data_IF_905149223096
#
_entry.id   IF_905149223096
#
_cell.length_a   1.000
_cell.length_b   1.000
_cell.length_c   1.000
_cell.angle_alpha   90.00
_cell.angle_beta   90.00
_cell.angle_gamma   90.00
#
_symmetry.space_group_name_H-M   'P 1'
#
loop_
_entity.id
_entity.type
_entity.pdbx_description
1 polymer ?
#
# COMPACT_ATOMS: atom_id res chain seq x y z
N UNK A 1 1.10 2.75 -28.01
CA UNK A 1 0.77 1.80 -26.98
C UNK A 1 1.66 2.14 -25.99
N UNK A 2 1.33 2.21 -25.03
CA UNK A 2 1.74 2.22 -23.42
C UNK A 2 3.78 1.24 -23.58
N UNK A 3 4.92 1.82 -22.87
CA UNK A 3 5.47 1.40 -22.62
C UNK A 3 5.35 0.00 -21.99
N UNK A 4 6.31 -0.99 -21.89
CA UNK A 4 6.46 -1.88 -20.63
C UNK A 4 6.66 -1.37 -19.62
N UNK A 5 7.90 -0.41 -19.38
CA UNK A 5 8.44 0.40 -18.09
C UNK A 5 6.83 1.09 -17.37
N UNK A 6 7.09 1.77 -18.67
CA UNK A 6 5.35 2.17 -18.04
C UNK A 6 4.45 1.37 -17.19
N UNK A 7 4.22 0.14 -17.44
CA UNK A 7 3.58 -0.95 -16.83
C UNK A 7 3.86 -1.20 -15.71
N UNK A 8 5.12 -1.74 -15.33
CA UNK A 8 6.20 -2.61 -15.05
C UNK A 8 5.92 -1.44 -13.22
N UNK A 9 6.49 -0.63 -13.15
CA UNK A 9 7.32 0.31 -12.80
C UNK A 9 5.52 0.95 -11.58
N UNK A 10 4.23 0.75 -12.33
CA UNK A 10 3.18 0.88 -11.27
C UNK A 10 2.84 -0.47 -10.95
N UNK A 11 2.64 -1.20 -11.79
CA UNK A 11 2.60 -2.66 -11.49
C UNK A 11 3.18 -3.24 -9.89
N UNK A 12 4.44 -3.19 -9.84
CA UNK A 12 5.21 -3.47 -8.64
C UNK A 12 5.07 -2.42 -7.50
N UNK A 13 4.81 -1.17 -7.73
CA UNK A 13 4.11 -0.24 -6.46
C UNK A 13 2.89 -0.46 -6.32
N UNK A 14 2.20 -1.15 -6.94
CA UNK A 14 0.93 -0.99 -6.40
C UNK A 14 0.87 -2.54 -5.38
N UNK A 15 1.78 -4.03 -6.43
CA UNK A 15 1.85 -5.07 -5.66
C UNK A 15 2.51 -4.66 -4.42
N UNK A 16 3.62 -3.79 -4.07
CA UNK A 16 4.13 -3.73 -2.91
C UNK A 16 3.43 -3.18 -1.75
N UNK A 17 2.18 -2.08 -1.98
CA UNK A 17 1.62 -1.44 -1.41
C UNK A 17 0.33 -2.52 -1.30
N UNK A 18 0.02 -3.16 -1.60
CA UNK A 18 -1.19 -4.17 -1.64
C UNK A 18 -0.72 -5.25 -0.71
N UNK A 19 0.56 -5.97 -0.65
CA UNK A 19 1.35 -6.81 0.28
C UNK A 19 1.23 -5.95 1.46
N UNK A 20 1.99 -4.88 1.54
CA UNK A 20 2.02 -3.90 2.80
C UNK A 20 0.68 -3.54 3.74
N UNK A 21 -0.29 -3.50 3.11
CA UNK A 21 -1.48 -3.38 3.73
C UNK A 21 -2.13 -4.52 4.00
N UNK A 22 -2.21 -5.54 3.30
CA UNK A 22 -2.85 -7.23 3.55
C UNK A 22 -1.66 -7.70 4.83
N UNK A 23 -0.61 -7.30 5.45
CA UNK A 23 0.15 -7.19 6.24
C UNK A 23 -0.05 -6.59 7.64
N UNK A 24 -0.54 -5.39 7.06
CA UNK A 24 -1.19 -3.91 8.18
C UNK A 24 -2.31 -4.79 8.84
N UNK A 25 -3.53 -5.26 8.03
CA UNK A 25 -4.97 -5.82 8.22
C UNK A 25 -4.54 -6.81 9.00
N UNK A 26 -3.55 -7.80 8.70
CA UNK A 26 -3.33 -8.82 9.30
C UNK A 26 -2.85 -8.91 10.13
N UNK A 27 -2.32 -8.47 10.73
CA UNK A 27 -1.99 -8.08 12.16
C UNK A 27 -2.92 -7.05 13.13
N UNK A 28 -4.02 -6.49 12.39
CA UNK A 28 -4.80 -5.87 13.05
C UNK A 28 -5.82 -6.19 13.68
N UNK A 29 -6.41 -7.53 12.19
CA UNK A 29 -6.82 -8.87 12.84
C UNK A 29 -6.44 -9.50 14.38
N UNK A 30 -5.46 -10.42 14.09
CA UNK A 30 -4.87 -10.99 14.99
C UNK A 30 -4.74 -10.15 16.28
N UNK A 31 -4.67 -9.40 16.38
CA UNK A 31 -4.50 -8.22 17.60
C UNK A 31 -6.08 -7.59 17.81
N UNK A 32 -7.18 -8.32 17.40
CA UNK A 32 -8.51 -7.68 17.13
C UNK A 32 -8.65 -5.91 17.90
N UNK A 33 -8.32 -5.63 16.73
CA UNK A 33 -7.96 -3.73 16.82
C UNK A 33 -9.33 -3.07 16.06
N UNK A 34 -10.25 -1.92 16.25
CA UNK A 34 -10.70 -1.78 16.13
C UNK A 34 -10.83 -1.16 14.61
N UNK A 35 -9.33 -0.55 15.04
CA UNK A 35 -9.03 0.54 14.06
C UNK A 35 -7.39 0.10 13.33
N UNK A 36 -7.41 0.38 12.02
CA UNK A 36 -5.88 0.01 11.33
C UNK A 36 -5.09 1.06 11.82
N UNK A 37 -4.38 0.85 12.35
CA UNK A 37 -2.82 1.71 13.26
C UNK A 37 -2.07 1.71 11.78
N UNK A 38 -1.87 2.82 10.91
CA UNK A 38 -0.87 2.95 10.36
C UNK A 38 0.35 3.37 10.67
N UNK A 39 2.02 2.85 10.32
CA UNK A 39 2.98 2.92 10.88
C UNK A 39 3.28 4.43 10.99
N UNK A 40 3.66 5.50 11.65
CA UNK A 40 4.35 6.90 11.79
C UNK A 40 5.64 7.07 11.44
N UNK A 41 5.81 7.86 11.14
CA UNK A 41 7.51 8.64 10.76
C UNK A 41 7.98 8.68 12.10
N UNK A 42 9.35 8.34 12.69
CA UNK A 42 10.04 8.69 13.98
C UNK A 42 9.83 10.17 13.97
N UNK A 43 9.72 10.95 14.86
CA UNK A 43 9.74 12.58 15.24
C UNK A 43 11.43 13.04 14.84
N UNK A 44 12.48 12.06 14.83
CA UNK A 44 13.39 12.72 15.15
C UNK A 44 14.13 12.38 13.18
N UNK A 45 13.50 11.85 12.35
CA UNK A 45 13.76 11.42 10.88
C UNK A 45 13.20 13.10 10.46
N UNK A 46 12.17 13.69 10.76
CA UNK A 46 11.47 15.00 10.23
C UNK A 46 12.53 16.50 10.32
N UNK A 47 12.85 16.08 11.11
CA UNK A 47 13.54 17.48 11.61
C UNK A 47 13.06 18.85 12.08
N UNK A 48 11.36 19.17 11.57
CA UNK A 48 10.84 19.99 11.86
C UNK A 48 10.20 19.71 13.10
N UNK A 49 10.12 20.30 14.72
CA UNK A 49 9.44 20.56 15.36
C UNK A 49 7.80 20.85 16.06
N UNK A 50 7.37 21.10 14.45
CA UNK A 50 6.30 21.73 14.53
C UNK A 50 5.39 20.48 13.33
N UNK A 51 5.53 19.50 12.82
CA UNK A 51 4.95 18.77 11.93
C UNK A 51 4.78 17.40 12.93
N UNK A 52 2.83 16.90 13.33
CA UNK A 52 2.25 15.72 13.50
C UNK A 52 3.02 14.83 13.32
N UNK A 53 2.94 13.52 13.93
CA UNK A 53 3.50 12.29 13.23
C UNK A 53 2.73 12.08 11.64
N UNK A 54 2.99 11.92 10.95
CA UNK A 54 3.22 11.90 9.26
C UNK A 54 3.26 10.25 8.97
N UNK A 55 2.34 9.75 8.86
CA UNK A 55 2.21 8.53 8.22
C UNK A 55 2.87 8.33 6.87
N UNK A 56 4.15 6.94 6.75
CA UNK A 56 4.97 6.54 5.70
C UNK A 56 4.06 6.63 4.56
N UNK A 57 2.46 6.25 4.79
CA UNK A 57 1.59 5.67 3.22
C UNK A 57 1.20 7.31 2.73
N UNK A 58 1.34 8.14 3.64
CA UNK A 58 1.51 9.90 3.14
C UNK A 58 2.21 10.39 2.43
N UNK A 59 3.47 9.69 2.76
CA UNK A 59 4.63 10.38 2.11
C UNK A 59 4.85 9.84 1.24
N UNK A 60 4.95 8.32 1.08
CA UNK A 60 4.79 7.54 -0.12
C UNK A 60 4.36 7.92 -1.30
N UNK A 61 2.55 8.43 -0.97
CA UNK A 61 1.87 8.43 -2.01
C UNK A 61 2.07 10.35 -2.73
N UNK A 62 3.14 10.80 -1.94
CA UNK A 62 3.17 12.29 -2.95
C UNK A 62 4.81 11.92 -3.63
N UNK A 63 5.67 11.09 -3.10
CA UNK A 63 7.67 11.01 -3.44
C UNK A 63 7.40 10.45 -4.64
N UNK A 64 6.69 8.71 -4.80
CA UNK A 64 6.71 7.75 -5.61
C UNK A 64 5.82 8.37 -7.10
N UNK A 65 4.76 8.90 -6.82
CA UNK A 65 4.22 9.58 -8.07
C UNK A 65 4.82 10.90 -8.44
N UNK A 66 5.39 11.49 -7.73
CA UNK A 66 6.15 12.93 -8.12
C UNK A 66 7.37 12.44 -9.13
N UNK A 67 8.09 11.67 -8.54
CA UNK A 67 9.10 10.86 -9.42
C UNK A 67 8.55 10.00 -10.48
N UNK A 68 7.84 9.55 -10.76
CA UNK A 68 6.41 9.17 -11.60
C UNK A 68 6.45 10.02 -12.93
N UNK A 69 6.05 10.95 -12.54
CA UNK A 69 5.21 12.77 -13.13
C UNK A 69 7.19 12.96 -13.98
N UNK A 70 8.18 12.85 -13.20
CA UNK A 70 9.45 13.26 -13.84
C UNK A 70 10.09 12.09 -14.67
N UNK A 71 10.13 11.00 -14.30
CA UNK A 71 9.73 10.04 -15.31
C UNK A 71 9.21 10.20 -16.77
N UNK A 72 8.09 10.47 -16.69
CA UNK A 72 7.02 10.62 -17.80
C UNK A 72 7.32 11.29 -18.78
N UNK A 73 7.89 12.60 -17.85
CA UNK A 73 8.21 14.26 -18.98
C UNK A 73 10.22 13.53 -19.64
N UNK A 74 10.68 13.26 -18.89
CA UNK A 74 12.10 13.05 -19.33
C UNK A 74 13.17 11.79 -19.55
N UNK A 75 12.09 11.09 -19.19
CA UNK A 75 12.54 9.61 -19.76
C UNK A 75 12.35 8.83 -20.89
N UNK A 76 13.16 8.48 -22.03
CA UNK A 76 14.56 8.53 -21.77
C UNK A 76 15.63 10.04 -21.94
N UNK A 77 16.57 10.00 -21.54
CA UNK A 77 16.77 11.07 -20.96
C UNK A 77 17.47 11.93 -22.29
N UNK A 78 16.86 13.49 -22.60
CA UNK A 78 17.19 14.15 -23.64
C UNK A 78 15.59 14.65 -23.88
N UNK A 79 15.02 13.34 -23.81
CA UNK A 79 13.38 13.76 -24.02
C UNK A 79 12.59 14.98 -23.41
N UNK A 80 11.86 15.48 -24.13
CA UNK A 80 10.76 16.55 -23.15
C UNK A 80 9.46 16.56 -24.06
N UNK A 81 8.22 16.19 -23.16
CA UNK A 81 7.00 15.59 -23.16
C UNK A 81 6.11 16.70 -22.37
N UNK A 82 6.61 18.10 -22.03
CA UNK A 82 5.83 18.66 -21.65
C UNK A 82 4.87 19.58 -22.40
N UNK A 83 5.18 19.25 -23.58
CA UNK A 83 4.12 20.41 -24.47
C UNK A 83 2.86 19.31 -24.87
N UNK A 84 1.85 20.20 -24.19
CA UNK A 84 0.46 19.68 -24.69
C UNK A 84 0.17 19.79 -26.30
N UNK A 85 0.26 20.83 -26.52
CA UNK A 85 -0.39 21.37 -28.13
C UNK A 85 0.96 21.82 -28.92
N UNK A 86 0.92 21.17 -30.03
CA UNK A 86 1.58 21.27 -31.63
C UNK A 86 1.23 22.89 -32.25
N UNK A 87 1.91 23.67 -31.34
CA UNK A 87 1.28 25.27 -32.25
C UNK A 87 1.88 25.27 -33.54
N UNK A 88 2.73 24.04 -34.22
CA UNK A 88 2.90 24.54 -35.88
C UNK A 88 2.86 23.39 -36.57
N UNK A 89 1.20 22.61 -35.81
CA UNK A 89 0.48 21.58 -36.63
C UNK A 89 -0.77 22.90 -37.15
N UNK A 90 -1.55 22.86 -38.15
CA UNK A 90 -2.56 23.78 -38.34
C UNK A 90 -3.59 22.87 -37.80
N UNK A 91 -3.65 21.43 -37.48
CA UNK A 91 -4.56 20.91 -37.34
C UNK A 91 -4.93 20.60 -35.43
N UNK A 92 -3.86 21.63 -34.79
CA UNK A 92 -3.74 21.56 -33.27
C UNK A 92 -3.88 20.77 -32.63
N UNK A 93 -3.28 19.47 -32.80
CA UNK A 93 -3.85 18.13 -32.08
C UNK A 93 -3.04 18.27 -30.50
N UNK A 94 -3.87 17.59 -29.82
CA UNK A 94 -3.00 17.36 -28.01
C UNK A 94 -2.08 16.27 -28.44
N UNK A 95 -0.68 16.42 -28.05
CA UNK A 95 0.61 15.51 -28.30
C UNK A 95 0.96 14.92 -26.71
N UNK A 96 1.56 13.77 -26.94
CA UNK A 96 1.59 12.83 -26.02
C UNK A 96 0.73 12.52 -24.96
N UNK A 97 -0.50 12.30 -25.69
CA UNK A 97 -1.70 11.85 -24.70
C UNK A 97 -1.59 10.72 -23.36
N UNK A 98 -0.95 9.89 -23.88
CA UNK A 98 -0.45 8.63 -22.80
C UNK A 98 0.39 9.24 -21.99
N UNK A 99 1.42 9.67 -21.89
CA UNK A 99 2.19 10.89 -20.92
C UNK A 99 1.00 11.51 -20.12
N UNK A 100 0.44 12.01 -20.97
CA UNK A 100 -0.94 12.89 -20.04
C UNK A 100 -1.40 12.65 -19.40
N UNK A 101 -2.27 11.44 -19.56
CA UNK A 101 -2.87 10.35 -18.77
C UNK A 101 -2.25 10.23 -17.89
N UNK A 102 -1.10 9.81 -17.60
CA UNK A 102 -0.12 9.05 -16.41
C UNK A 102 0.31 10.51 -15.44
N UNK A 103 0.60 11.16 -15.98
CA UNK A 103 0.78 12.71 -15.12
C UNK A 103 -0.56 13.37 -14.28
N UNK A 104 -1.39 13.05 -15.00
CA UNK A 104 -3.22 13.09 -14.36
C UNK A 104 -3.33 12.29 -13.18
N UNK A 105 -3.05 10.68 -13.80
CA UNK A 105 -3.09 10.09 -12.62
C UNK A 105 -1.76 10.13 -11.41
N UNK A 106 -1.21 10.22 -11.78
CA UNK A 106 0.21 10.24 -10.31
C UNK A 106 -0.44 11.57 -9.66
N UNK A 107 -0.64 12.85 -10.49
CA UNK A 107 -1.55 13.79 -9.59
C UNK A 107 -2.58 14.06 -8.72
N UNK A 108 -3.13 12.75 -9.77
CA UNK A 108 -4.43 12.54 -8.03
C UNK A 108 -4.21 11.53 -7.19
N UNK A 109 -2.77 10.92 -7.41
CA UNK A 109 -1.89 10.28 -6.39
C UNK A 109 -1.32 11.03 -5.16
N UNK A 110 -0.39 12.18 -5.63
CA UNK A 110 -0.35 12.87 -4.54
C UNK A 110 -1.04 14.12 -4.36
N UNK A 111 -2.72 14.44 -4.90
CA UNK A 111 -2.99 15.11 -4.08
C UNK A 111 -4.15 14.23 -3.06
N UNK A 112 -4.12 13.14 -2.99
CA UNK A 112 -4.49 12.22 -2.25
C UNK A 112 -3.34 12.05 -0.89
N UNK A 113 -1.89 12.34 -1.06
CA UNK A 113 -0.95 11.97 -0.28
C UNK A 113 -1.00 13.50 0.36
N UNK A 114 -1.21 14.49 -0.36
CA UNK A 114 -0.82 15.83 0.39
C UNK A 114 -2.47 16.24 1.09
N UNK A 115 -3.71 15.56 0.78
CA UNK A 115 -4.82 15.49 1.70
C UNK A 115 -4.32 14.80 2.88
N UNK A 116 -3.92 13.47 2.84
CA UNK A 116 -3.51 12.55 4.07
C UNK A 116 -2.45 13.55 4.92
N UNK A 117 -1.77 14.27 4.61
CA UNK A 117 -0.18 15.09 5.54
C UNK A 117 -1.49 16.20 5.92
N UNK A 118 -1.90 16.90 5.82
CA UNK A 118 -3.17 18.04 6.07
C UNK A 118 -3.67 17.35 7.04
N UNK A 119 -4.61 16.30 6.22
CA UNK A 119 -5.23 16.10 7.68
C UNK A 119 -4.48 15.55 9.14
N UNK A 120 -3.70 14.45 8.65
CA UNK A 120 -2.45 14.30 9.92
C UNK A 120 -1.88 15.16 10.56
N UNK A 121 -1.60 16.38 9.92
CA UNK A 121 -1.16 17.42 10.65
C UNK A 121 -2.29 18.27 11.39
N UNK A 122 -3.36 18.25 11.17
CA UNK A 122 -4.50 19.22 11.71
C UNK A 122 -5.38 18.08 12.50
N UNK A 123 -5.12 16.98 12.87
CA UNK A 123 -6.02 15.90 14.06
C UNK A 123 -7.53 16.42 13.91
N UNK A 124 -7.79 16.78 12.88
CA UNK A 124 -9.78 17.12 12.76
C UNK A 124 -10.45 16.00 12.45
N UNK A 125 -11.44 16.08 13.41
CA UNK A 125 -12.21 14.69 13.46
C UNK A 125 -13.16 13.76 11.64
N UNK A 126 -12.77 15.17 11.15
CA UNK A 126 -12.77 14.69 9.44
C UNK A 126 -12.03 14.10 8.79
N UNK A 127 -10.72 14.40 9.23
CA UNK A 127 -9.26 13.83 8.89
C UNK A 127 -9.58 12.56 8.16
N UNK A 128 -9.81 11.22 8.61
CA UNK A 128 -10.06 9.55 8.05
C UNK A 128 -11.11 9.84 6.83
N UNK A 129 -11.89 10.21 6.97
CA UNK A 129 -13.33 10.47 6.16
C UNK A 129 -12.49 11.40 4.46
N UNK A 130 -11.89 12.35 5.01
CA UNK A 130 -10.99 13.00 3.60
C UNK A 130 -10.04 12.29 3.35
N UNK A 131 -9.38 11.26 3.97
CA UNK A 131 -8.15 10.50 3.47
C UNK A 131 -8.81 9.68 2.62
N UNK A 132 -9.54 9.07 3.01
CA UNK A 132 -10.45 7.70 2.26
C UNK A 132 -11.28 8.49 1.08
N UNK A 133 -11.87 10.00 1.02
CA UNK A 133 -12.65 10.09 0.06
C UNK A 133 -11.73 10.55 -1.45
N UNK A 134 -10.50 11.15 -0.64
CA UNK A 134 -9.36 11.34 -1.76
C UNK A 134 -8.13 10.30 -2.11
N UNK A 135 -8.92 9.07 -1.31
CA UNK A 135 -8.01 7.82 -2.15
C UNK A 135 -9.27 7.00 -3.29
N UNK A 136 -10.41 7.48 -2.62
CA UNK A 136 -11.32 6.96 -3.68
C UNK A 136 -11.07 7.47 -5.03
N UNK A 137 -11.21 9.28 -4.60
CA UNK A 137 -11.15 9.97 -5.82
C UNK A 137 -10.24 9.75 -7.01
N UNK A 138 -8.74 9.04 -6.42
CA UNK A 138 -7.74 9.00 -7.48
C UNK A 138 -8.36 7.42 -7.81
N UNK A 139 -9.30 6.77 -7.58
CA UNK A 139 -9.21 5.51 -8.41
C UNK A 139 -10.56 5.61 -9.06
N UNK A 140 -11.58 6.48 -8.86
CA UNK A 140 -12.33 7.22 -9.81
C UNK A 140 -11.65 7.53 -11.18
N UNK A 141 -10.53 8.81 -10.86
CA UNK A 141 -10.38 9.33 -11.83
C UNK A 141 -9.17 8.05 -13.05
N UNK A 142 -8.36 7.19 -11.64
CA UNK A 142 -7.92 6.13 -13.01
C UNK A 142 -8.93 5.39 -14.26
N UNK A 143 -10.07 4.55 -13.09
CA UNK A 143 -10.67 4.28 -13.87
C UNK A 143 -11.00 5.06 -15.54
N UNK A 144 -11.68 6.20 -15.56
CA UNK A 144 -12.16 7.40 -16.15
C UNK A 144 -10.90 7.61 -17.27
N UNK A 145 -9.64 7.49 -16.98
CA UNK A 145 -8.52 7.72 -17.77
C UNK A 145 -8.62 6.22 -18.41
N UNK A 146 -8.55 5.25 -17.52
CA UNK A 146 -8.55 4.06 -18.61
C UNK A 146 -9.54 4.07 -19.58
N UNK A 147 -10.59 4.73 -19.44
CA UNK A 147 -12.17 4.54 -20.29
C UNK A 147 -11.05 4.92 -21.98
N UNK A 148 -10.89 6.54 -21.83
CA UNK A 148 -10.16 7.08 -22.50
C UNK A 148 -8.73 6.45 -23.20
N UNK A 149 -8.22 5.80 -22.02
CA UNK A 149 -6.81 4.93 -22.91
C UNK A 149 -6.71 3.99 -24.36
N UNK A 150 -8.06 3.18 -23.25
CA UNK A 150 -8.44 1.94 -24.01
C UNK A 150 -9.07 2.56 -25.62
N UNK A 151 -9.70 3.63 -26.02
CA UNK A 151 -10.05 4.21 -27.19
C UNK A 151 -8.98 3.96 -28.43
N UNK A 152 -9.41 3.36 -29.61
CA UNK A 152 -8.15 3.03 -30.74
C UNK A 152 -7.15 2.04 -30.66
N UNK A 153 -7.79 1.51 -29.18
CA UNK A 153 -6.54 0.38 -28.94
C UNK A 153 -7.02 -0.74 -29.75
N UNK A 154 -5.62 -1.85 -29.99
CA UNK A 154 -6.03 -3.43 -30.66
C UNK A 154 -7.12 -4.16 -29.41
N UNK A 155 -8.17 -4.97 -30.10
CA UNK A 155 -8.77 -5.50 -29.43
C UNK A 155 -8.42 -6.58 -28.19
N UNK A 156 -7.32 -6.95 -28.41
CA UNK A 156 -6.55 -7.52 -27.15
C UNK A 156 -6.42 -6.59 -26.08
N UNK A 157 -5.49 -5.62 -26.66
CA UNK A 157 -5.64 -4.16 -25.50
C UNK A 157 -6.62 -3.75 -24.80
N UNK A 158 -7.77 -3.65 -25.48
CA UNK A 158 -8.84 -2.77 -25.09
C UNK A 158 -9.19 -4.51 -23.97
N UNK A 159 -9.44 -5.16 -24.02
CA UNK A 159 -10.11 -6.44 -23.45
C UNK A 159 -8.82 -6.98 -21.71
N UNK A 160 -7.51 -6.25 -21.86
CA UNK A 160 -6.52 -6.58 -20.71
C UNK A 160 -7.05 -4.87 -20.00
N UNK A 161 -7.09 -4.25 -20.73
CA UNK A 161 -7.44 -2.85 -19.59
C UNK A 161 -8.74 -2.83 -19.02
N UNK A 162 -9.97 -3.30 -19.99
CA UNK A 162 -11.36 -3.29 -19.87
C UNK A 162 -10.66 -4.15 -18.27
N UNK A 163 -10.47 -5.50 -18.13
CA UNK A 163 -10.30 -6.28 -16.71
C UNK A 163 -9.42 -5.35 -15.78
N UNK A 164 -8.40 -4.89 -15.93
CA UNK A 164 -8.05 -3.80 -15.23
C UNK A 164 -8.42 -2.50 -14.70
N UNK A 165 -9.98 -2.13 -15.45
CA UNK A 165 -11.16 -0.86 -14.94
C UNK A 165 -11.67 -1.45 -14.28
N UNK A 166 -12.07 -2.93 -13.81
CA UNK A 166 -12.96 -3.50 -13.02
C UNK A 166 -12.70 -3.84 -11.38
N UNK A 167 -11.06 -4.26 -11.21
CA UNK A 167 -11.06 -4.26 -9.98
C UNK A 167 -10.78 -2.50 -9.29
N UNK A 168 -10.38 -1.78 -10.51
CA UNK A 168 -10.11 -0.37 -10.00
C UNK A 168 -11.20 0.58 -9.59
N UNK A 169 -12.22 0.04 -10.33
CA UNK A 169 -13.59 0.57 -10.31
C UNK A 169 -14.34 -0.26 -8.76
N UNK A 170 -13.84 -1.37 -8.56
CA UNK A 170 -14.14 -2.03 -7.32
C UNK A 170 -14.07 -1.37 -6.34
N UNK A 171 -12.45 -1.08 -6.08
CA UNK A 171 -11.62 -0.26 -5.32
C UNK A 171 -12.12 0.96 -4.74
N UNK A 172 -12.46 1.81 -5.61
CA UNK A 172 -12.80 3.12 -5.82
C UNK A 172 -14.68 3.13 -4.56
N UNK A 173 -15.19 1.96 -5.17
CA UNK A 173 -16.40 1.52 -4.51
C UNK A 173 -15.97 1.32 -2.93
N UNK A 174 -15.55 0.35 -2.67
CA UNK A 174 -14.97 -0.23 -1.53
C UNK A 174 -14.79 1.20 -0.47
N UNK A 175 -13.68 1.86 -1.31
CA UNK A 175 -13.10 3.13 -0.91
C UNK A 175 -14.09 4.20 -0.15
N UNK A 176 -15.36 4.18 -1.05
CA UNK A 176 -16.57 4.89 -0.99
C UNK A 176 -17.28 4.48 0.37
N UNK A 177 -17.65 3.33 0.14
CA UNK A 177 -18.27 2.68 1.32
C UNK A 177 -17.53 2.99 2.75
N UNK A 178 -16.16 3.11 2.67
CA UNK A 178 -15.38 3.06 4.23
C UNK A 178 -15.35 4.61 4.15
N UNK A 179 -15.55 5.09 3.69
CA UNK A 179 -15.71 6.84 3.90
C UNK A 179 -17.11 6.77 5.39
N UNK A 180 -18.08 6.04 5.16
CA UNK A 180 -19.70 5.77 5.91
C UNK A 180 -19.30 4.76 6.90
N UNK A 181 -18.57 3.91 6.66
CA UNK A 181 -18.43 2.35 7.82
C UNK A 181 -16.76 1.93 8.24
N UNK A 182 -16.24 2.97 7.92
CA UNK A 182 -14.29 3.27 8.37
C UNK A 182 -13.97 1.87 9.37
N UNK A 183 -14.50 1.58 10.24
CA UNK A 183 -13.97 0.30 11.23
C UNK A 183 -14.80 -1.22 10.26
N UNK A 184 -14.67 -1.24 9.55
CA UNK A 184 -15.62 -2.71 9.22
C UNK A 184 -14.61 -3.40 8.45
N UNK A 185 -13.94 -4.84 9.12
CA UNK A 185 -13.02 -6.08 8.91
C UNK A 185 -13.17 -6.44 7.55
N UNK A 186 -14.32 -6.59 6.85
CA UNK A 186 -14.72 -6.73 5.99
C UNK A 186 -14.25 -6.02 4.56
N UNK A 187 -14.25 -4.54 5.07
CA UNK A 187 -14.40 -3.44 3.73
C UNK A 187 -12.68 -3.80 3.81
N UNK A 188 -12.20 -3.62 4.87
CA UNK A 188 -10.33 -4.22 5.11
C UNK A 188 -9.70 -5.41 3.85
N UNK A 189 -10.69 -6.46 4.28
CA UNK A 189 -10.18 -7.68 3.84
C UNK A 189 -10.33 -7.56 2.11
N UNK A 190 -11.37 -7.03 1.98
CA UNK A 190 -12.36 -6.93 0.36
C UNK A 190 -11.10 -5.72 -0.45
N UNK A 191 -10.81 -4.90 0.36
CA UNK A 191 -9.92 -3.52 -0.19
C UNK A 191 -8.62 -4.20 -0.38
N UNK A 192 -8.02 -4.97 0.47
CA UNK A 192 -6.89 -6.13 0.26
C UNK A 192 -6.80 -6.69 -0.99
N UNK A 193 -7.90 -7.72 -0.99
CA UNK A 193 -8.16 -8.74 -2.45
C UNK A 193 -8.33 -8.05 -3.35
N UNK A 194 -9.01 -6.76 -3.50
CA UNK A 194 -9.14 -5.73 -4.61
C UNK A 194 -7.65 -5.58 -4.89
N UNK A 195 -6.88 -4.64 -4.63
CA UNK A 195 -5.53 -3.93 -4.59
C UNK A 195 -4.77 -5.68 -4.71
N UNK A 196 -4.64 -6.51 -4.49
CA UNK A 196 -3.78 -7.85 -4.45
C UNK A 196 -4.51 -7.99 -6.40
N UNK A 197 -5.55 -8.31 -6.41
CA UNK A 197 -5.77 -8.27 -7.87
C UNK A 197 -5.67 -7.57 -8.97
N UNK A 198 -5.80 -6.24 -8.51
CA UNK A 198 -5.69 -4.93 -9.72
C UNK A 198 -3.90 -5.26 -9.80
N UNK A 199 -3.17 -5.31 -8.74
CA UNK A 199 -1.67 -5.13 -8.97
C UNK A 199 -0.91 -6.83 -9.69
N UNK A 200 -1.65 -7.97 -9.70
CA UNK A 200 -1.02 -8.74 -10.31
C UNK A 200 -1.47 -9.04 -11.16
N UNK A 201 -2.66 -8.63 -11.66
CA UNK A 201 -3.14 -8.28 -12.87
C UNK A 201 -2.38 -7.55 -13.96
N UNK A 202 -1.94 -6.23 -12.94
CA UNK A 202 -0.84 -5.16 -13.67
C UNK A 202 0.33 -5.64 -14.32
N UNK A 203 0.95 -6.89 -13.76
CA UNK A 203 2.19 -7.14 -14.02
C UNK A 203 1.64 -8.14 -14.76
N UNK A 204 0.67 -8.40 -15.02
CA UNK A 204 0.23 -9.73 -16.11
C UNK A 204 -0.01 -8.98 -17.10
N UNK A 205 -0.38 -7.75 -17.58
CA UNK A 205 0.07 -6.67 -18.74
C UNK A 205 1.23 -6.75 -19.31
N UNK A 206 2.45 -6.39 -18.22
CA UNK A 206 3.57 -6.78 -18.53
C UNK A 206 4.22 -7.45 -19.12
N UNK A 207 3.93 -9.05 -18.72
CA UNK A 207 3.93 -10.08 -19.16
C UNK A 207 3.53 -10.20 -20.88
N UNK A 208 1.96 -9.62 -20.61
CA UNK A 208 1.74 -9.47 -22.22
C UNK A 208 2.54 -8.70 -23.33
N UNK A 209 3.19 -8.02 -22.85
CA UNK A 209 4.21 -7.22 -24.07
C UNK A 209 5.47 -7.87 -23.99
N UNK A 210 5.45 -8.70 -22.93
CA UNK A 210 7.20 -9.15 -22.81
C UNK A 210 6.93 -10.66 -22.62
N UNK A 211 6.25 -11.59 -23.44
CA UNK A 211 5.73 -13.17 -23.21
C UNK A 211 6.59 -13.87 -22.54
N UNK A 212 6.71 -14.71 -21.53
CA UNK A 212 7.68 -15.13 -21.33
C UNK A 212 8.25 -16.65 -21.59
N UNK A 213 7.09 -17.02 -22.73
CA UNK A 213 6.81 -18.39 -23.73
C UNK A 213 7.57 -17.76 -24.76
N UNK A 214 8.07 -16.43 -25.12
CA UNK A 214 8.51 -15.80 -26.53
C UNK A 214 7.45 -15.59 -27.41
N UNK A 215 6.20 -16.38 -26.88
CA UNK A 215 5.01 -16.58 -27.70
C UNK A 215 3.89 -15.40 -27.96
N UNK A 216 4.10 -14.50 -28.76
CA UNK A 216 3.16 -13.05 -28.86
C UNK A 216 2.07 -13.35 -28.85
N UNK A 217 0.92 -12.49 -27.91
CA UNK A 217 -0.72 -12.75 -27.89
C UNK A 217 -1.22 -11.94 -29.21
N UNK A 218 -2.08 -13.25 -30.30
CA UNK A 218 -2.74 -12.74 -31.49
C UNK A 218 -3.97 -12.04 -31.07
N UNK A 219 -4.27 -10.75 -31.65
CA UNK A 219 -5.11 -9.99 -31.02
C UNK A 219 -7.08 -10.55 -31.67
N UNK A 220 -6.20 -11.34 -32.96
CA UNK A 220 -7.77 -11.49 -34.02
C UNK A 220 -7.86 -12.89 -33.42
N UNK A 221 -7.45 -13.72 -32.58
CA UNK A 221 -7.51 -15.05 -31.97
C UNK A 221 -8.54 -14.89 -31.41
N UNK A 222 -10.15 -15.70 -31.39
CA UNK A 222 -10.87 -15.46 -30.49
C UNK A 222 -10.39 -16.36 -29.07
N UNK A 223 -9.50 -17.47 -29.36
CA UNK A 223 -8.85 -18.31 -28.45
C UNK A 223 -8.20 -18.17 -27.50
N UNK A 224 -7.02 -17.17 -27.61
CA UNK A 224 -6.01 -16.27 -26.69
C UNK A 224 -6.64 -14.91 -26.12
N UNK A 225 -7.78 -14.43 -26.73
CA UNK A 225 -8.62 -13.58 -26.13
C UNK A 225 -9.76 -13.97 -24.77
N UNK A 226 -10.33 -15.46 -25.52
CA UNK A 226 -10.53 -16.34 -24.52
C UNK A 226 -9.99 -16.36 -22.77
N UNK A 227 -8.30 -16.78 -23.41
CA UNK A 227 -7.62 -17.11 -22.38
C UNK A 227 -7.30 -16.19 -21.90
N UNK A 228 -7.30 -14.89 -21.90
CA UNK A 228 -6.98 -13.31 -21.28
C UNK A 228 -7.94 -13.49 -19.86
N UNK A 229 -9.66 -14.03 -20.24
CA UNK A 229 -10.59 -13.58 -19.32
C UNK A 229 -10.07 -14.97 -18.35
N UNK A 230 -9.67 -15.75 -18.70
CA UNK A 230 -9.55 -17.01 -17.94
C UNK A 230 -8.51 -16.70 -17.01
N UNK A 231 -7.00 -16.37 -17.46
CA UNK A 231 -5.75 -15.86 -16.38
C UNK A 231 -6.23 -14.83 -15.52
N UNK A 232 -7.56 -13.85 -15.82
CA UNK A 232 -7.86 -12.73 -15.11
C UNK A 232 -8.75 -13.61 -13.77
N UNK A 233 -9.58 -14.34 -13.96
CA UNK A 233 -10.28 -15.30 -13.18
C UNK A 233 -9.52 -16.66 -11.81
N UNK A 234 -8.32 -16.37 -12.50
CA UNK A 234 -7.42 -17.00 -11.79
C UNK A 234 -6.23 -16.25 -10.93
N UNK A 235 -6.20 -14.83 -11.62
CA UNK A 235 -5.93 -13.63 -10.47
C UNK A 235 -6.75 -13.23 -9.40
N UNK A 236 -7.98 -13.72 -9.23
CA UNK A 236 -9.21 -13.56 -8.18
C UNK A 236 -8.30 -14.68 -7.04
N UNK A 237 -8.12 -15.60 -7.64
CA UNK A 237 -7.76 -16.98 -6.73
C UNK A 237 -6.80 -16.68 -6.29
N UNK A 238 -5.68 -16.70 -6.93
CA UNK A 238 -4.21 -15.66 -6.75
C UNK A 238 -4.67 -14.48 -5.77
N UNK A 239 -5.37 -13.64 -5.50
CA UNK A 239 -5.64 -12.60 -4.36
C UNK A 239 -5.92 -13.11 -3.74
N UNK A 240 -7.27 -14.25 -3.48
CA UNK A 240 -7.39 -14.59 -2.11
C UNK A 240 -6.32 -15.80 -1.43
N UNK A 241 -5.66 -16.08 -2.19
CA UNK A 241 -4.62 -17.43 -1.95
C UNK A 241 -3.07 -16.30 -1.11
N UNK A 242 -2.49 -15.39 -1.61
CA UNK A 242 -1.90 -14.45 -1.39
C UNK A 242 -2.31 -13.94 -0.25
N UNK A 243 -3.65 -13.48 0.16
CA UNK A 243 -4.24 -13.05 1.37
C UNK A 243 -3.94 -13.68 2.32
N UNK A 244 -4.30 -14.97 1.90
CA UNK A 244 -4.32 -16.14 3.22
C UNK A 244 -2.53 -16.34 3.60
N UNK A 245 -1.86 -16.79 2.79
CA UNK A 245 -0.62 -16.76 2.33
C UNK A 245 0.66 -15.37 3.67
N UNK A 246 -0.27 -14.50 3.10
CA UNK A 246 0.22 -13.09 4.25
C UNK A 246 -0.46 -12.89 5.37
N UNK A 247 -1.89 -13.69 5.68
CA UNK A 247 -2.14 -13.59 7.10
C UNK A 247 -1.62 -14.59 7.90
N UNK A 248 -1.54 -15.78 7.22
CA UNK A 248 -0.60 -17.20 7.86
C UNK A 248 0.74 -16.57 8.77
N UNK A 249 1.49 -15.95 7.65
CA UNK A 249 2.63 -15.35 7.84
C UNK A 249 2.61 -14.91 9.05
N UNK A 250 1.82 -13.86 8.96
CA UNK A 250 1.32 -12.68 10.14
C UNK A 250 1.30 -13.72 11.49
N UNK A 251 0.85 -14.23 11.10
CA UNK A 251 -0.52 -14.87 12.76
C UNK A 251 1.12 -16.01 13.21
N UNK A 252 2.13 -16.79 12.32
CA UNK A 252 3.02 -17.15 12.70
C UNK A 252 4.12 -16.52 13.21
N UNK A 253 4.40 -15.28 12.77
CA UNK A 253 5.25 -14.25 13.25
C UNK A 253 4.75 -13.94 14.69
N UNK A 254 3.34 -13.19 14.67
CA UNK A 254 3.06 -13.16 15.93
C UNK A 254 3.08 -13.88 17.17
N UNK A 255 2.59 -15.01 16.72
CA UNK A 255 3.05 -16.42 17.47
C UNK A 255 4.38 -16.51 18.17
N UNK A 256 5.43 -16.20 17.35
CA UNK A 256 6.77 -16.46 17.49
C UNK A 256 7.26 -15.29 18.30
N UNK A 257 6.57 -14.55 18.38
CA UNK A 257 7.41 -12.78 19.03
C UNK A 257 6.55 -12.96 19.99
N UNK A 258 5.35 -13.54 20.28
CA UNK A 258 4.29 -13.55 21.72
C UNK A 258 5.45 -14.31 23.05
N UNK A 259 5.60 -15.98 21.77
CA UNK A 259 6.41 -17.13 22.96
C UNK A 259 7.80 -16.00 22.97
N UNK A 260 8.71 -15.47 22.53
CA UNK A 260 10.04 -15.25 22.83
C UNK A 260 10.02 -13.53 24.08
N UNK A 261 8.53 -13.35 23.89
CA UNK A 261 8.28 -12.15 25.05
C UNK A 261 8.36 -12.87 25.99
N UNK A 262 7.64 -13.63 26.26
CA UNK A 262 6.89 -14.90 27.31
C UNK A 262 8.47 -15.07 27.49
N UNK A 263 9.00 -15.96 26.89
CA UNK A 263 10.65 -16.52 27.44
C UNK A 263 11.74 -15.35 28.14
N UNK A 264 11.35 -14.05 27.42
CA UNK A 264 12.23 -12.80 27.89
C UNK A 264 11.97 -12.84 28.94
N UNK A 265 10.35 -12.57 29.31
CA UNK A 265 9.89 -12.10 31.02
C UNK A 265 9.92 -13.42 32.10
N UNK A 266 9.65 -14.27 31.89
CA UNK A 266 10.11 -15.70 32.70
C UNK A 266 11.33 -15.59 33.23
N UNK A 267 11.99 -15.50 32.37
CA UNK A 267 13.85 -14.79 32.54
C UNK A 267 14.10 -14.09 33.74
N UNK A 268 13.44 -12.92 33.47
CA UNK A 268 13.50 -11.82 34.25
C UNK A 268 12.23 -11.50 35.90
N UNK A 269 12.27 -12.99 35.88
CA UNK A 269 11.27 -13.02 37.22
C UNK A 269 12.07 -13.14 38.59
N UNK A 270 12.03 -11.76 39.23
CA UNK A 270 12.82 -11.47 40.05
C UNK A 270 12.92 -12.74 40.93
N UNK A 271 14.20 -12.84 41.69
CA UNK A 271 14.17 -13.73 42.67
C UNK A 271 13.32 -13.24 44.02
N UNK A 272 12.13 -14.20 44.40
CA UNK A 272 12.12 -13.46 46.20
C UNK A 272 13.31 -13.28 46.82
N UNK A 273 13.17 -11.99 47.22
CA UNK A 273 13.65 -11.40 48.01
C UNK A 273 13.26 -11.99 49.02
N UNK A 274 13.46 -13.13 49.32
CA UNK A 274 13.30 -13.70 50.77
C UNK A 274 13.76 -12.44 51.67
N UNK A 275 13.02 -12.08 53.04
CA UNK A 275 13.04 -11.17 53.91
C UNK A 275 13.89 -11.21 54.35
N UNK A 276 14.89 -10.17 54.31
CA UNK A 276 16.26 -9.96 54.94
C UNK A 276 15.98 -9.18 56.43
N UNK A 277 15.26 -9.49 56.87
CA UNK A 277 14.59 -8.48 58.57
C UNK A 277 15.64 -10.04 59.08
N UNK A 278 15.49 -11.23 59.21
CA UNK A 278 15.49 -12.05 60.30
C UNK A 278 17.26 -12.46 60.17
N UNK A 279 18.11 -11.85 59.49
CA UNK A 279 19.45 -12.04 58.93
C UNK A 279 19.81 -10.47 59.80
N UNK A 280 19.41 -9.90 59.23
CA UNK A 280 19.79 -8.87 60.10
C UNK A 280 19.27 -7.99 61.56
N UNK A 281 18.73 -8.41 62.00
CA UNK A 281 18.03 -8.76 63.46
C UNK A 281 18.99 -9.76 63.91
N UNK A 282 19.29 -10.72 63.35
CA UNK A 282 20.45 -11.60 64.26
C UNK A 282 21.82 -10.55 64.26
N UNK A 283 22.28 -9.94 63.27
CA UNK A 283 23.43 -9.42 63.09
C UNK A 283 23.64 -7.91 64.34
N UNK A 284 22.62 -7.20 64.15
CA UNK A 284 21.92 -6.28 65.22
C UNK A 284 22.25 -7.08 66.83
N UNK A 285 21.63 -7.71 66.78
CA UNK A 285 21.33 -8.69 68.11
C UNK A 285 22.68 -8.90 68.67
N UNK A 286 23.93 -9.62 67.91
CA UNK A 286 25.29 -9.50 67.88
C UNK A 286 25.88 -8.87 68.43
N UNK A 287 25.38 -7.96 67.48
CA UNK A 287 26.39 -6.54 67.19
C UNK A 287 26.21 -5.95 68.83
N UNK A 288 24.64 -5.83 69.90
CA UNK A 288 24.57 -5.15 70.86
C UNK A 288 25.66 -5.75 72.07
N UNK A 289 25.49 -7.25 71.77
CA UNK A 289 26.24 -8.00 72.69
C UNK A 289 27.94 -7.79 72.92
N UNK A 290 28.48 -7.47 72.27
CA UNK A 290 29.85 -7.37 72.00
C UNK A 290 30.18 -5.76 73.17
N UNK A 291 28.91 -4.79 72.70
CA UNK A 291 29.29 -3.49 73.38
C UNK A 291 29.27 -3.20 74.80
N UNK A 292 28.94 -4.06 75.36
CA UNK A 292 28.41 -4.15 76.94
C UNK A 292 29.56 -5.08 77.64
N UNK A 293 30.52 -5.08 77.20
CA UNK A 293 31.54 -5.81 78.29
C UNK A 293 33.06 -5.10 78.44
N UNK A 294 32.87 -4.39 79.61
CA UNK A 294 33.90 -3.45 80.40
C UNK A 294 33.46 -2.25 79.85
#
# INVERSE_FOLDING_TARGET
MGTFEGHLLPGLGLLMYSIYYSSLMSLALLRKQTLLKHPLLPRKLLGLGLVSQLSYEAVVKVVIPAFGIICEYYYPLGVNRLKIIDWKDPQRLFVFKDNWQHVTMFGFFILSGIVDIVSQAQRAPWSVKLERAAEALTFYVVALLMISHIENKSVLEIRVHLLFVLPAFLLALILTVEIWVPDNAPLWVLKSWMGLVLSTWMLQICEMYIPFTGQPWRADNPTDLAFVTIFFCWHLVLGVTLLITIYGLCSLWHRHCSSWTKTLGARYQQCPMESSGEELEKLNAEAMAQDGGV
#
